data_IF_934020950028
#
_entry.id   IF_934020950028
#
_cell.length_a   1.000
_cell.length_b   1.000
_cell.length_c   1.000
_cell.angle_alpha   90.00
_cell.angle_beta   90.00
_cell.angle_gamma   90.00
#
_symmetry.space_group_name_H-M   'P 1'
#
loop_
_entity.id
_entity.type
_entity.pdbx_description
1 polymer ?
#
# COMPACT_ATOMS: atom_id res chain seq x y z
N UNK A 1 4.11 16.63 9.60
CA UNK A 1 5.42 15.98 8.54
C UNK A 1 5.25 16.63 7.64
N UNK A 2 4.16 17.35 7.29
CA UNK A 2 4.22 18.18 6.03
C UNK A 2 3.29 17.43 4.80
N UNK A 3 3.28 15.97 5.00
CA UNK A 3 3.26 15.14 3.76
C UNK A 3 1.42 15.38 3.22
N UNK A 4 1.30 15.75 2.16
CA UNK A 4 -0.31 15.62 1.78
C UNK A 4 -0.68 14.19 1.55
N UNK A 5 -2.46 14.16 1.65
CA UNK A 5 -2.64 12.74 1.23
C UNK A 5 -2.58 12.43 0.08
N UNK A 6 -2.24 13.08 -0.93
CA UNK A 6 -1.76 12.67 -2.48
C UNK A 6 -0.66 12.53 -2.79
N UNK A 7 0.51 13.23 -1.78
CA UNK A 7 2.04 12.34 -2.11
C UNK A 7 2.08 11.15 -1.38
N UNK A 8 1.43 10.74 -0.13
CA UNK A 8 1.26 9.34 0.22
C UNK A 8 1.13 8.11 -0.28
N UNK A 9 -0.05 8.81 -1.13
CA UNK A 9 -1.04 7.76 -1.94
C UNK A 9 0.56 7.55 -3.15
N UNK A 10 1.68 8.33 -3.87
CA UNK A 10 2.04 8.30 -4.75
C UNK A 10 2.91 6.94 -4.03
N UNK A 11 3.85 7.60 -3.22
CA UNK A 11 4.91 6.75 -2.09
C UNK A 11 4.46 5.08 -1.97
N UNK A 12 2.98 5.29 -1.88
CA UNK A 12 2.53 3.72 -1.63
C UNK A 12 2.13 2.76 -2.89
N UNK A 13 1.99 3.97 -4.18
CA UNK A 13 2.43 3.20 -5.18
C UNK A 13 3.36 2.49 -5.73
N UNK A 14 4.51 3.02 -5.10
CA UNK A 14 5.97 2.30 -5.48
C UNK A 14 6.03 1.08 -4.83
N UNK A 15 5.27 0.40 -3.49
CA UNK A 15 5.68 -0.24 -3.21
C UNK A 15 5.80 -1.88 -4.18
N UNK A 16 4.68 -1.92 -5.08
CA UNK A 16 4.46 -2.70 -6.43
C UNK A 16 5.58 -2.86 -7.24
N UNK A 17 6.65 -2.07 -7.54
CA UNK A 17 7.77 -1.51 -8.34
C UNK A 17 9.11 -2.01 -6.99
N UNK A 18 9.07 -1.87 -5.79
CA UNK A 18 9.84 -2.22 -4.93
C UNK A 18 9.70 -3.78 -4.62
N UNK A 19 8.76 -4.27 -4.82
CA UNK A 19 8.24 -5.76 -4.63
C UNK A 19 8.81 -6.48 -5.59
N UNK A 20 8.74 -5.89 -6.53
CA UNK A 20 9.06 -6.46 -7.93
C UNK A 20 10.71 -6.50 -7.91
N UNK A 21 11.30 -5.35 -7.76
CA UNK A 21 12.65 -5.54 -7.46
C UNK A 21 13.13 -6.63 -6.38
N UNK A 22 12.47 -6.74 -4.87
CA UNK A 22 13.10 -7.50 -4.21
C UNK A 22 12.71 -8.71 -4.38
N UNK A 23 11.93 -8.97 -4.91
CA UNK A 23 11.83 -10.47 -5.80
C UNK A 23 12.46 -10.76 -6.27
N UNK A 24 12.76 -10.17 -7.31
CA UNK A 24 13.69 -10.38 -8.73
C UNK A 24 15.37 -10.67 -7.70
N UNK A 25 15.89 -10.12 -7.05
CA UNK A 25 17.00 -10.18 -6.01
C UNK A 25 17.05 -11.30 -4.95
N UNK A 26 15.83 -11.35 -4.54
CA UNK A 26 15.73 -12.48 -3.51
C UNK A 26 15.03 -13.45 -3.66
N UNK A 27 14.23 -14.09 -4.33
CA UNK A 27 13.31 -14.98 -5.04
C UNK A 27 13.87 -15.51 -5.64
N UNK A 28 14.82 -14.75 -7.08
CA UNK A 28 15.36 -15.05 -8.26
C UNK A 28 14.33 -15.52 -9.17
N UNK A 29 13.10 -14.88 -8.94
CA UNK A 29 11.85 -15.04 -9.55
C UNK A 29 12.38 -13.68 -11.04
N UNK A 30 12.09 -14.80 -12.36
CA UNK A 30 12.16 -13.87 -13.66
C UNK A 30 10.99 -13.38 -13.66
N UNK A 31 11.00 -11.65 -14.36
CA UNK A 31 9.86 -10.88 -14.11
C UNK A 31 9.87 -10.48 -15.95
N UNK A 32 8.66 -11.04 -16.34
CA UNK A 32 8.23 -10.73 -17.43
C UNK A 32 8.29 -9.72 -17.85
N UNK A 33 8.88 -9.03 -19.08
CA UNK A 33 8.47 -7.89 -19.71
C UNK A 33 6.88 -7.49 -19.86
N UNK A 34 6.07 -7.91 -19.66
CA UNK A 34 4.92 -7.86 -19.69
C UNK A 34 4.15 -7.33 -18.14
N UNK A 35 5.29 -7.97 -17.13
CA UNK A 35 4.73 -7.27 -15.54
C UNK A 35 5.35 -6.16 -15.51
N UNK A 36 6.37 -5.97 -15.90
CA UNK A 36 7.45 -5.05 -16.05
C UNK A 36 6.36 -3.46 -16.31
N UNK A 37 6.31 -3.94 -17.47
CA UNK A 37 5.30 -2.60 -18.32
C UNK A 37 4.06 -2.55 -17.51
N UNK A 38 3.27 -3.40 -17.30
CA UNK A 38 2.09 -3.13 -16.30
C UNK A 38 2.08 -2.79 -15.21
N UNK A 39 3.28 -2.80 -14.34
CA UNK A 39 3.77 -2.52 -13.48
C UNK A 39 3.68 -1.06 -13.32
N UNK A 40 5.00 -0.54 -14.23
CA UNK A 40 5.24 1.34 -14.87
C UNK A 40 4.14 1.63 -14.95
N UNK A 41 3.42 1.30 -16.18
CA UNK A 41 2.15 1.77 -16.56
C UNK A 41 1.06 1.93 -15.20
N UNK A 42 0.70 1.28 -14.28
CA UNK A 42 0.03 1.54 -13.29
C UNK A 42 0.24 2.47 -12.38
N UNK A 43 1.67 2.38 -12.19
CA UNK A 43 2.43 3.67 -11.25
C UNK A 43 2.22 5.51 -12.46
N UNK A 44 2.55 5.18 -13.69
CA UNK A 44 2.03 6.29 -14.26
C UNK A 44 0.66 6.49 -14.06
N UNK A 45 -0.24 5.58 -13.80
CA UNK A 45 -1.85 6.27 -14.33
C UNK A 45 -1.54 6.43 -12.16
N UNK A 46 -1.03 5.90 -11.21
CA UNK A 46 -1.13 6.69 -9.99
C UNK A 46 -0.49 8.52 -9.78
N UNK A 47 0.26 8.25 -11.04
CA UNK A 47 1.24 9.67 -10.76
C UNK A 47 -0.44 10.74 -11.37
N UNK A 48 -1.08 10.00 -12.45
CA UNK A 48 -1.62 11.17 -13.19
C UNK A 48 -3.01 11.56 -12.00
N UNK A 49 -3.46 10.23 -11.41
CA UNK A 49 -4.38 10.62 -10.26
C UNK A 49 -4.18 11.67 -9.64
N UNK A 50 -3.18 11.38 -8.80
CA UNK A 50 -2.75 12.08 -7.58
C UNK A 50 -2.26 13.67 -7.69
N UNK A 51 -1.96 14.13 -9.17
CA UNK A 51 -1.60 15.09 -9.49
C UNK A 51 -0.05 15.59 -8.65
N UNK A 52 0.70 15.38 -8.85
CA UNK A 52 2.10 16.13 -7.36
C UNK A 52 2.08 17.06 -7.97
N UNK A 53 1.67 17.76 -8.58
CA UNK A 53 2.01 19.48 -8.67
C UNK A 53 1.63 19.90 -7.67
N UNK A 54 -0.19 19.57 -7.42
CA UNK A 54 -0.08 20.35 -5.78
C UNK A 54 0.04 19.53 -4.47
N UNK A 55 1.22 19.41 -4.46
CA UNK A 55 1.54 18.59 -3.08
C UNK A 55 3.09 18.79 -2.94
N UNK A 56 2.90 19.86 -1.98
CA UNK A 56 4.73 20.02 -0.77
C UNK A 56 4.76 18.72 -0.18
N UNK A 57 5.43 17.53 -0.53
CA UNK A 57 6.36 16.90 0.99
C UNK A 57 7.76 17.42 1.25
N UNK A 58 8.08 17.19 2.32
CA UNK A 58 8.97 17.53 2.80
C UNK A 58 9.70 16.34 2.47
N UNK A 59 11.37 16.38 1.89
CA UNK A 59 12.23 15.38 2.06
C UNK A 59 12.16 14.49 3.40
N UNK A 60 11.90 14.34 4.17
CA UNK A 60 11.91 13.52 5.48
C UNK A 60 10.38 13.22 5.11
N UNK A 61 9.48 13.78 5.15
CA UNK A 61 8.12 12.85 4.86
C UNK A 61 8.31 11.57 3.86
N UNK A 62 8.60 12.01 2.76
CA UNK A 62 9.08 11.04 1.14
C UNK A 62 9.98 10.37 1.58
N UNK A 63 10.95 10.24 2.36
CA UNK A 63 11.96 9.62 2.74
C UNK A 63 11.51 8.41 3.69
N UNK A 64 10.55 8.64 5.03
CA UNK A 64 9.85 7.34 5.87
C UNK A 64 9.07 6.58 4.68
N UNK A 65 8.23 7.32 4.30
CA UNK A 65 7.04 6.86 3.31
C UNK A 65 7.83 5.60 2.00
N UNK A 66 9.07 6.20 1.91
CA UNK A 66 9.77 4.92 0.67
C UNK A 66 10.52 3.87 1.62
N UNK A 67 10.53 4.28 2.83
CA UNK A 67 11.39 3.53 4.08
C UNK A 67 10.28 2.36 4.25
N UNK A 68 8.91 2.92 4.17
CA UNK A 68 7.67 2.02 4.71
C UNK A 68 7.64 1.20 3.71
N UNK A 69 7.40 1.64 2.26
CA UNK A 69 6.70 0.62 1.07
C UNK A 69 7.92 0.03 0.92
N UNK A 70 9.50 -0.27 1.73
CA UNK A 70 10.31 -0.70 1.09
C UNK A 70 10.03 -1.71 1.98
N UNK A 71 9.83 -1.91 3.25
CA UNK A 71 9.21 -2.93 4.77
C UNK A 71 8.41 -3.39 3.90
N UNK A 72 7.02 -2.92 3.70
CA UNK A 72 6.09 -3.95 3.34
C UNK A 72 6.90 -4.38 2.19
N UNK A 73 7.30 -4.20 1.66
CA UNK A 73 7.65 -5.47 -0.16
C UNK A 73 8.79 -6.21 0.85
N UNK A 74 9.65 -6.27 1.40
CA UNK A 74 10.59 -7.33 2.14
C UNK A 74 9.80 -8.37 2.54
N UNK A 75 8.42 -7.70 3.91
CA UNK A 75 7.66 -8.29 4.71
C UNK A 75 6.72 -9.36 2.71
N UNK A 76 5.83 -9.11 2.68
CA UNK A 76 5.64 -9.54 1.59
C UNK A 76 6.36 -10.64 0.83
N UNK A 77 7.73 -10.26 -0.12
CA UNK A 77 8.62 -11.47 -0.40
C UNK A 77 8.95 -12.47 0.65
N UNK A 78 9.39 -12.08 1.96
CA UNK A 78 9.65 -13.17 2.90
C UNK A 78 8.72 -13.92 3.24
N UNK A 79 7.25 -13.70 3.07
CA UNK A 79 6.03 -14.76 3.56
C UNK A 79 6.13 -15.42 2.53
N UNK A 80 6.27 -15.05 1.21
CA UNK A 80 6.71 -15.95 -0.10
C UNK A 80 7.49 -16.68 -0.24
N UNK A 81 9.00 -16.38 0.35
CA UNK A 81 9.98 -17.22 0.31
C UNK A 81 9.42 -18.52 1.35
N UNK A 82 9.32 -17.94 2.81
CA UNK A 82 9.91 -18.31 3.29
C UNK A 82 8.12 -19.91 3.97
N UNK A 83 7.07 -19.47 3.01
CA UNK A 83 5.78 -20.21 3.31
C UNK A 83 5.15 -20.82 4.71
N UNK A 84 5.50 -20.13 5.52
CA UNK A 84 5.64 -19.98 6.88
C UNK A 84 4.19 -21.09 7.31
N UNK A 85 4.38 -22.43 7.87
CA UNK A 85 3.38 -23.17 7.82
C UNK A 85 2.60 -22.68 9.68
N UNK A 86 2.57 -21.55 9.82
CA UNK A 86 2.11 -20.85 11.33
C UNK A 86 0.64 -20.02 10.67
N UNK A 87 0.36 -20.69 12.09
CA UNK A 87 -1.77 -20.14 11.73
C UNK A 87 -1.06 -18.38 11.52
N UNK A 88 -1.81 -18.14 10.43
CA UNK A 88 -2.00 -16.43 10.25
C UNK A 88 -2.55 -15.82 11.32
N UNK A 89 -3.37 -16.17 11.70
CA UNK A 89 -3.62 -15.12 12.97
C UNK A 89 -2.84 -15.05 14.10
N UNK A 90 -1.74 -15.99 14.32
CA UNK A 90 -0.43 -16.18 15.62
C UNK A 90 0.29 -15.20 14.52
N UNK A 91 0.92 -15.34 13.43
CA UNK A 91 1.67 -14.63 12.85
C UNK A 91 1.60 -12.90 12.65
N UNK A 92 0.34 -12.52 12.38
CA UNK A 92 -0.56 -11.60 12.12
C UNK A 92 -0.25 -10.71 13.77
N UNK A 93 -1.13 -11.41 14.51
CA UNK A 93 -1.10 -10.78 16.24
C UNK A 93 0.39 -10.29 16.80
N UNK A 94 1.48 -11.22 16.68
CA UNK A 94 2.73 -10.76 16.88
C UNK A 94 3.66 -9.69 15.88
N UNK A 95 3.28 -9.62 14.19
CA UNK A 95 3.83 -8.72 14.02
C UNK A 95 3.16 -7.73 14.39
N UNK A 96 1.91 -7.32 14.36
CA UNK A 96 1.14 -6.25 14.95
C UNK A 96 1.24 -5.73 16.82
N UNK A 97 1.90 -6.64 17.38
CA UNK A 97 2.23 -6.46 18.87
C UNK A 97 3.76 -6.07 18.97
N UNK A 98 4.72 -6.56 17.91
CA UNK A 98 5.60 -5.91 17.78
C UNK A 98 5.64 -4.43 17.57
N UNK A 99 5.01 -4.50 16.40
CA UNK A 99 5.59 -3.30 15.37
C UNK A 99 4.79 -2.13 16.29
N UNK A 100 3.46 -2.32 17.14
CA UNK A 100 2.79 -1.57 18.28
C UNK A 100 4.35 -1.06 19.15
N UNK A 101 4.97 -2.23 19.65
CA UNK A 101 5.76 -1.66 20.45
C UNK A 101 6.83 -1.49 20.11
N UNK A 102 7.43 -1.35 18.69
CA UNK A 102 8.54 -0.44 18.61
C UNK A 102 8.13 0.49 18.04
N UNK A 103 7.09 0.99 18.39
CA UNK A 103 6.46 2.43 17.97
C UNK A 103 6.26 3.27 18.62
N UNK A 104 5.93 2.60 20.20
CA UNK A 104 5.42 3.25 21.66
C UNK A 104 5.96 3.91 21.87
N UNK A 105 7.35 4.15 21.82
CA UNK A 105 8.48 5.26 22.67
C UNK A 105 8.25 6.44 21.72
N UNK A 106 8.11 6.57 20.53
CA UNK A 106 7.71 7.34 19.58
C UNK A 106 6.52 8.03 19.89
N UNK A 107 5.65 7.61 20.52
CA UNK A 107 4.20 8.26 20.46
C UNK A 107 3.93 8.91 21.95
N UNK A 108 4.53 8.59 22.63
CA UNK A 108 5.50 9.13 23.53
C UNK A 108 5.75 10.88 23.60
N UNK A 109 6.75 10.76 22.34
CA UNK A 109 6.65 12.45 22.39
C UNK A 109 5.87 13.24 21.29
N UNK A 110 4.64 12.54 20.63
CA UNK A 110 3.60 13.10 20.13
C UNK A 110 2.15 12.34 20.65
N UNK A 111 2.11 12.64 22.39
CA UNK A 111 0.95 12.43 22.92
C UNK A 111 0.09 13.58 22.25
N UNK A 112 -1.39 13.20 22.53
CA UNK A 112 -2.36 14.54 21.99
C UNK A 112 -2.76 14.84 23.53
N UNK A 113 -2.77 16.41 23.29
CA UNK A 113 -3.03 17.27 24.45
C UNK A 113 -4.54 16.99 24.99
N UNK A 114 -5.10 16.28 24.28
CA UNK A 114 -6.58 16.23 24.59
C UNK A 114 -7.39 14.46 24.63
N UNK A 115 -8.35 13.65 25.50
CA UNK A 115 -7.91 12.49 25.09
C UNK A 115 -9.55 12.42 23.80
N UNK A 116 -8.83 11.56 23.10
CA UNK A 116 -9.76 11.32 21.86
C UNK A 116 -11.34 10.98 21.91
N UNK A 117 -12.00 11.87 21.58
CA UNK A 117 -13.58 11.08 21.91
C UNK A 117 -14.02 9.93 21.53
N UNK A 118 -15.12 8.85 22.06
CA UNK A 118 -15.58 8.77 21.79
C UNK A 118 -15.68 7.33 20.35
N UNK A 119 -15.79 8.61 19.24
CA UNK A 119 -15.97 8.70 17.68
C UNK A 119 -14.62 8.57 17.04
N UNK A 120 -13.66 8.73 18.05
CA UNK A 120 -12.05 8.50 17.25
C UNK A 120 -11.61 7.84 17.96
N UNK A 121 -12.17 7.30 19.30
CA UNK A 121 -11.63 5.45 19.48
C UNK A 121 -12.26 4.70 18.74
N UNK A 122 -13.36 4.78 18.78
CA UNK A 122 -14.41 3.61 17.63
C UNK A 122 -13.19 3.60 16.39
N UNK A 123 -13.36 4.78 15.67
CA UNK A 123 -12.92 4.82 14.44
C UNK A 123 -11.32 3.99 14.65
N UNK A 124 -10.81 4.94 15.57
CA UNK A 124 -9.46 3.69 15.64
C UNK A 124 -9.24 2.24 15.58
N UNK A 125 -10.55 1.85 16.81
CA UNK A 125 -10.87 0.19 16.84
C UNK A 125 -11.51 -0.37 15.36
N UNK A 126 -12.07 0.70 14.74
CA UNK A 126 -12.41 -0.23 13.50
C UNK A 126 -10.97 -0.31 11.97
N UNK A 127 -9.73 0.81 12.53
CA UNK A 127 -8.95 0.84 11.57
C UNK A 127 -7.95 -0.39 12.11
N UNK A 128 -7.38 -0.50 13.21
CA UNK A 128 -6.92 -1.46 13.44
C UNK A 128 -7.19 -2.79 13.11
N UNK A 129 -8.72 -2.91 14.11
CA UNK A 129 -9.02 -4.66 14.11
C UNK A 129 -9.82 -4.84 12.13
N UNK A 130 -10.58 -4.31 11.51
CA UNK A 130 -11.02 -4.48 10.33
C UNK A 130 -10.31 -3.90 9.45
N UNK A 131 -10.05 -2.74 8.89
CA UNK A 131 -9.03 -2.70 7.86
C UNK A 131 -7.73 -2.65 8.37
N UNK A 132 -6.90 -3.13 9.18
CA UNK A 132 -5.44 -3.66 8.99
C UNK A 132 -5.59 -5.37 9.53
N UNK A 133 -5.99 -5.47 10.62
CA UNK A 133 -6.12 -7.41 11.17
C UNK A 133 -7.10 -7.89 10.26
N UNK A 134 -7.94 -8.03 9.79
CA UNK A 134 -8.64 -8.56 8.61
C UNK A 134 -8.01 -8.62 7.30
N UNK A 135 -7.82 -7.42 7.30
CA UNK A 135 -7.08 -7.21 5.44
C UNK A 135 -6.00 -7.96 5.50
N UNK A 136 -4.90 -7.90 6.99
CA UNK A 136 -3.74 -8.80 6.87
C UNK A 136 -4.37 -10.21 6.12
N UNK A 137 -5.30 -10.99 6.82
CA UNK A 137 -5.32 -11.94 6.71
C UNK A 137 -5.63 -12.27 5.22
N UNK A 138 -6.43 -11.36 4.61
CA UNK A 138 -6.83 -11.75 3.24
C UNK A 138 -5.15 -11.57 2.20
N UNK A 139 -4.48 -10.41 2.74
CA UNK A 139 -3.35 -10.41 1.96
C UNK A 139 -2.73 -11.58 2.16
N UNK A 140 -2.09 -12.17 3.30
CA UNK A 140 -1.32 -13.29 3.34
C UNK A 140 -1.66 -14.46 2.41
N UNK A 141 -3.14 -14.45 2.29
CA UNK A 141 -3.62 -15.64 1.39
C UNK A 141 -3.20 -15.29 -0.16
N UNK A 142 -3.13 -13.98 -0.57
CA UNK A 142 -3.23 -13.77 -1.62
C UNK A 142 -1.57 -13.85 -2.28
N UNK A 143 -0.73 -13.40 -1.16
CA UNK A 143 0.67 -13.36 -1.52
C UNK A 143 0.96 -15.60 -1.79
N UNK A 144 0.17 -15.93 -0.86
CA UNK A 144 0.27 -17.38 -0.60
C UNK A 144 0.02 -18.03 -2.31
N UNK A 145 -0.73 -17.76 -2.81
CA UNK A 145 -2.02 -17.73 -3.99
C UNK A 145 -1.41 -17.71 -5.57
N UNK A 146 -0.79 -15.96 -5.28
CA UNK A 146 -0.58 -15.53 -6.37
C UNK A 146 1.04 -14.77 -6.35
N UNK A 147 1.02 -14.83 -5.02
CA UNK A 147 3.03 -14.09 -5.11
C UNK A 147 2.73 -12.95 -4.59
N UNK A 148 3.66 -12.43 -4.13
CA UNK A 148 4.46 -11.26 -3.75
C UNK A 148 3.54 -9.95 -4.50
N UNK A 149 4.99 -10.16 -5.19
CA UNK A 149 4.68 -9.08 -6.81
C UNK A 149 3.50 -8.78 -7.49
N UNK A 150 1.95 -9.61 -7.33
CA UNK A 150 1.13 -9.66 -7.88
C UNK A 150 0.22 -9.11 -6.85
N UNK A 151 0.05 -9.36 -5.90
CA UNK A 151 -0.64 -9.10 -4.43
C UNK A 151 -0.61 -7.51 -4.00
N UNK A 152 1.21 -7.33 -4.17
CA UNK A 152 1.10 -5.69 -4.19
C UNK A 152 0.91 -4.64 -4.93
N UNK A 153 -0.14 -5.28 -6.28
CA UNK A 153 -0.48 -4.20 -7.38
C UNK A 153 -1.80 -3.86 -6.54
N UNK A 154 -2.51 -4.88 -5.85
CA UNK A 154 -3.43 -4.01 -4.89
C UNK A 154 -3.60 -2.76 -4.50
N UNK A 155 -2.37 -1.80 -4.08
CA UNK A 155 -1.83 -0.61 -3.58
C UNK A 155 -2.30 -0.02 -4.87
N UNK A 156 -2.57 0.11 -5.88
CA UNK A 156 -2.88 0.77 -7.52
C UNK A 156 -4.39 1.27 -7.32
N UNK A 157 -5.12 0.21 -6.43
CA UNK A 157 -6.13 0.41 -6.16
C UNK A 157 -6.75 1.31 -5.29
N UNK A 158 -6.25 1.65 -4.41
CA UNK A 158 -5.88 2.53 -3.07
C UNK A 158 -6.17 4.42 -3.38
N UNK A 159 -5.41 4.50 -4.49
CA UNK A 159 -6.14 6.02 -5.63
C UNK A 159 -7.31 6.13 -5.64
N UNK A 160 -7.69 5.09 -6.61
CA UNK A 160 -8.61 4.52 -7.07
C UNK A 160 -10.44 4.80 -6.07
N UNK A 161 -10.11 4.07 -5.47
CA UNK A 161 -11.42 4.10 -3.74
C UNK A 161 -10.94 5.37 -3.29
N UNK A 162 -10.24 6.21 -3.20
CA UNK A 162 -9.68 7.35 -2.86
C UNK A 162 -10.69 8.49 -3.49
N UNK A 163 -10.33 8.16 -4.78
CA UNK A 163 -11.86 9.01 -6.01
C UNK A 163 -12.85 8.69 -5.84
N UNK A 164 -13.48 7.72 -5.55
CA UNK A 164 -14.87 7.22 -5.03
C UNK A 164 -15.07 7.58 -3.95
N UNK A 165 -14.31 7.08 -2.67
CA UNK A 165 -15.04 7.73 -1.41
C UNK A 165 -15.00 9.23 -1.39
N UNK A 166 -13.81 9.93 -2.11
CA UNK A 166 -14.14 11.44 -2.27
C UNK A 166 -14.85 11.87 -2.77
N UNK A 167 -15.68 11.24 -3.86
CA UNK A 167 -16.73 11.96 -4.61
C UNK A 167 -18.05 11.74 -4.35
N UNK A 168 -17.94 10.43 -3.20
CA UNK A 168 -19.43 10.00 -2.53
C UNK A 168 -19.49 11.07 -1.03
N UNK A 169 -18.68 11.20 -0.60
CA UNK A 169 -18.49 12.18 0.88
C UNK A 169 -18.30 13.41 0.87
N UNK A 170 -17.45 14.23 -0.09
CA UNK A 170 -16.82 14.79 0.09
C UNK A 170 -17.08 16.24 -1.40
N UNK A 171 -18.09 14.86 -2.35
CA UNK A 171 -18.91 15.58 -3.63
C UNK A 171 -18.04 16.23 -4.79
N UNK A 172 -16.35 15.60 -4.10
CA UNK A 172 -15.23 16.21 -5.21
C UNK A 172 -15.97 15.65 -6.72
N UNK A 173 -15.21 17.00 -7.60
CA UNK A 173 -16.17 16.17 -9.06
C UNK A 173 -14.79 15.60 -9.71
N UNK A 174 -15.53 14.22 -10.36
CA UNK A 174 -14.64 13.63 -11.29
C UNK A 174 -13.94 14.36 -12.20
N UNK A 175 -13.15 14.66 -12.89
CA UNK A 175 -12.40 15.23 -13.60
C UNK A 175 -12.07 13.86 -15.17
N UNK A 176 -11.93 14.41 -16.05
CA UNK A 176 -11.69 13.47 -17.68
C UNK A 176 -10.07 13.30 -16.86
N UNK A 177 -9.40 14.26 -16.03
CA UNK A 177 -7.93 14.00 -16.32
C UNK A 177 -7.83 12.20 -15.39
N UNK A 178 -8.80 12.73 -14.04
CA UNK A 178 -9.07 11.60 -12.93
C UNK A 178 -9.10 10.02 -14.06
N UNK A 179 -10.25 9.85 -14.73
CA UNK A 179 -10.95 8.61 -15.60
C UNK A 179 -9.87 8.20 -16.31
N UNK A 180 -8.77 9.44 -16.97
CA UNK A 180 -7.83 8.57 -17.69
C UNK A 180 -6.93 7.58 -16.99
N UNK A 181 -6.65 8.42 -16.10
CA UNK A 181 -5.53 7.85 -15.19
C UNK A 181 -6.25 6.66 -14.52
N UNK A 182 -7.35 6.61 -14.24
CA UNK A 182 -7.74 4.97 -13.81
C UNK A 182 -7.83 4.11 -14.80
N UNK A 183 -7.94 4.07 -15.85
CA UNK A 183 -7.65 3.46 -16.92
C UNK A 183 -6.07 3.02 -17.20
N UNK A 184 -5.33 4.01 -16.90
CA UNK A 184 -3.69 3.47 -17.15
C UNK A 184 -3.60 2.68 -15.36
N UNK A 185 -4.49 2.79 -14.59
CA UNK A 185 -4.16 1.63 -13.36
C UNK A 185 -4.25 0.32 -13.69
N UNK A 186 -5.94 0.49 -14.28
CA UNK A 186 -6.81 -0.86 -14.48
C UNK A 186 -5.86 -1.57 -15.91
N UNK A 187 -5.37 -0.71 -16.75
CA UNK A 187 -4.46 -1.44 -18.08
C UNK A 187 -3.34 -2.17 -17.25
N UNK A 188 -2.66 -1.20 -16.37
CA UNK A 188 -1.45 -1.94 -15.28
C UNK A 188 -1.51 -2.70 -14.61
N UNK A 189 -2.93 -2.88 -13.87
CA UNK A 189 -3.05 -4.20 -13.21
C UNK A 189 -2.82 -5.50 -14.09
N UNK A 190 -4.18 -5.40 -15.00
CA UNK A 190 -4.51 -6.24 -16.04
C UNK A 190 -2.86 -6.71 -16.75
N UNK A 191 -1.81 -5.89 -17.00
CA UNK A 191 -0.44 -6.66 -17.60
C UNK A 191 0.44 -7.33 -16.66
N UNK A 192 0.17 -6.64 -15.05
CA UNK A 192 0.82 -6.78 -13.82
C UNK A 192 0.66 -8.29 -13.69
N UNK A 193 -0.61 -8.88 -13.23
CA UNK A 193 -0.78 -10.15 -13.05
C UNK A 193 -1.04 -11.19 -14.40
N UNK A 194 -0.76 -10.36 -15.29
CA UNK A 194 -0.88 -11.38 -16.06
C UNK A 194 0.45 -12.49 -16.81
N UNK A 195 0.61 -13.30 -15.91
CA UNK A 195 1.87 -14.63 -16.38
C UNK A 195 1.58 -14.43 -17.23
N UNK A 196 2.46 -14.63 -18.84
CA UNK A 196 2.77 -15.65 -19.97
C UNK A 196 3.02 -16.79 -18.86
N UNK A 197 2.79 -18.01 -19.33
CA UNK A 197 3.30 -19.43 -19.82
C UNK A 197 4.15 -19.59 -20.76
#
# INVERSE_FOLDING_TARGET
>A
LGATSNMLGILNGTTAFMTMVVAYFWLKESISLKQMFGIILGFLGILVLVNPANGSATLGASGFALVGALSYSFSGVYIQKYQLNANKFVLIGWAMLFGGLLLTPLSFFNLPDQMPDNNAIAALMWLGIVSTGIAYLGYIRLIEQIGAVRTSTVTYLLPVFSIIWGSIFLQEKITWIIFGGFIFVMIGMYFANNKNT
#
